data_IF_557930010119
#
_entry.id   IF_557930010119
#
_cell.length_a   1.000
_cell.length_b   1.000
_cell.length_c   1.000
_cell.angle_alpha   90.00
_cell.angle_beta   90.00
_cell.angle_gamma   90.00
#
_symmetry.space_group_name_H-M   'P 1'
#
loop_
_entity.id
_entity.type
_entity.pdbx_description
1 polymer ?
#
# COMPACT_ATOMS: atom_id res chain seq x y z
N UNK A 1 -36.59 -10.18 -54.79
CA UNK A 1 -36.67 -10.88 -53.44
C UNK A 1 -35.60 -11.50 -52.91
N UNK A 2 -35.28 -12.73 -53.83
CA UNK A 2 -34.19 -13.60 -53.10
C UNK A 2 -32.88 -13.13 -52.76
N UNK A 3 -32.39 -11.72 -53.54
CA UNK A 3 -30.84 -11.52 -53.72
C UNK A 3 -30.63 -10.64 -52.29
N UNK A 4 -32.27 -10.21 -51.70
CA UNK A 4 -32.25 -8.65 -51.10
C UNK A 4 -31.45 -9.77 -49.84
N UNK A 5 -32.75 -10.61 -49.34
CA UNK A 5 -32.28 -11.66 -48.24
C UNK A 5 -30.59 -11.74 -48.25
N UNK A 6 -29.81 -12.21 -48.88
CA UNK A 6 -28.28 -12.46 -49.38
C UNK A 6 -27.51 -11.64 -48.83
N UNK A 7 -27.86 -10.13 -48.81
CA UNK A 7 -27.14 -9.26 -48.65
C UNK A 7 -27.33 -8.49 -47.08
N UNK A 8 -28.59 -9.02 -46.75
CA UNK A 8 -28.66 -8.65 -45.26
C UNK A 8 -28.23 -9.92 -44.09
N UNK A 9 -27.86 -11.56 -44.43
CA UNK A 9 -27.05 -11.97 -44.10
C UNK A 9 -25.64 -11.59 -44.12
N UNK A 10 -25.34 -11.00 -44.83
CA UNK A 10 -23.65 -10.58 -45.10
C UNK A 10 -23.13 -9.33 -44.34
N UNK A 11 -24.28 -8.64 -43.32
CA UNK A 11 -23.72 -7.38 -42.81
C UNK A 11 -23.89 -7.67 -41.49
N UNK A 12 -24.01 -9.43 -40.61
CA UNK A 12 -24.63 -9.39 -39.55
C UNK A 12 -22.88 -10.32 -39.06
N UNK A 13 -21.93 -10.44 -39.51
CA UNK A 13 -20.72 -11.00 -39.16
C UNK A 13 -19.01 -10.30 -38.57
N UNK A 14 -19.55 -8.98 -38.35
CA UNK A 14 -18.84 -8.25 -37.86
C UNK A 14 -18.66 -7.78 -35.97
N UNK A 15 -18.55 -9.02 -35.59
CA UNK A 15 -18.23 -8.87 -33.96
C UNK A 15 -16.55 -8.98 -34.53
N UNK A 16 -15.96 -7.65 -34.27
CA UNK A 16 -14.69 -7.85 -33.96
C UNK A 16 -14.38 -7.97 -32.94
N UNK A 17 -14.01 -9.75 -32.64
CA UNK A 17 -13.64 -10.17 -30.97
C UNK A 17 -12.37 -9.82 -30.89
N UNK A 18 -12.17 -8.61 -29.70
CA UNK A 18 -11.28 -8.26 -29.18
C UNK A 18 -10.44 -9.36 -28.83
N UNK A 19 -9.95 -9.65 -28.96
CA UNK A 19 -8.88 -11.40 -28.10
C UNK A 19 -7.84 -10.57 -27.09
N UNK A 20 -8.38 -10.67 -26.16
CA UNK A 20 -8.04 -10.66 -24.60
C UNK A 20 -6.92 -11.90 -24.82
N UNK A 21 -5.86 -11.77 -24.46
CA UNK A 21 -4.65 -13.04 -24.34
C UNK A 21 -4.53 -13.62 -22.85
N UNK A 22 -4.92 -14.39 -22.14
CA UNK A 22 -4.43 -15.00 -21.12
C UNK A 22 -2.67 -15.21 -20.90
N UNK A 23 -2.01 -14.90 -20.03
CA UNK A 23 -1.21 -15.29 -19.89
C UNK A 23 -0.40 -15.21 -18.34
N UNK A 24 0.26 -16.28 -18.08
CA UNK A 24 0.65 -16.18 -16.91
C UNK A 24 2.55 -15.38 -16.30
N UNK A 25 1.98 -14.77 -15.00
CA UNK A 25 4.03 -14.20 -14.93
C UNK A 25 4.63 -15.55 -14.42
N UNK A 26 6.05 -15.18 -14.01
CA UNK A 26 6.98 -16.21 -13.69
C UNK A 26 6.86 -16.85 -12.42
N UNK A 27 5.82 -15.38 -11.73
CA UNK A 27 5.47 -16.07 -10.47
C UNK A 27 4.31 -17.13 -10.13
N UNK A 28 3.46 -17.22 -11.43
CA UNK A 28 2.18 -18.34 -11.30
C UNK A 28 0.58 -17.54 -11.44
N UNK A 29 0.88 -15.91 -11.32
CA UNK A 29 -0.04 -15.08 -11.78
C UNK A 29 -0.94 -15.01 -13.11
N UNK A 30 -2.22 -15.17 -12.90
CA UNK A 30 -2.97 -14.87 -14.00
C UNK A 30 -2.88 -13.21 -14.38
N UNK A 31 -2.62 -13.17 -15.99
CA UNK A 31 -2.42 -11.46 -16.50
C UNK A 31 -3.59 -11.51 -17.28
N UNK A 32 -3.97 -10.21 -17.84
CA UNK A 32 -4.50 -10.35 -19.21
C UNK A 32 -3.61 -9.02 -20.40
N UNK A 33 -3.32 -9.68 -21.40
CA UNK A 33 -2.65 -9.05 -22.34
C UNK A 33 -3.83 -8.40 -23.32
N UNK A 34 -3.79 -6.80 -23.53
CA UNK A 34 -4.42 -6.23 -24.00
C UNK A 34 -3.72 -5.70 -25.50
N UNK A 35 -4.54 -5.47 -26.91
CA UNK A 35 -4.52 -5.34 -27.81
C UNK A 35 -3.51 -3.63 -28.15
N UNK A 36 -3.47 -2.86 -27.25
CA UNK A 36 -2.61 -1.29 -27.01
C UNK A 36 -1.03 -1.57 -26.22
N UNK A 37 -0.68 -2.69 -26.19
CA UNK A 37 0.63 -3.20 -25.52
C UNK A 37 0.31 -3.11 -23.76
N UNK A 38 -0.43 -3.23 -23.28
CA UNK A 38 -0.92 -2.90 -21.89
C UNK A 38 -1.06 -4.31 -21.00
N UNK A 39 -1.18 -4.41 -20.01
CA UNK A 39 -1.36 -5.85 -19.18
C UNK A 39 -2.17 -5.47 -17.86
N UNK A 40 -2.86 -6.55 -17.33
CA UNK A 40 -3.41 -6.09 -15.92
C UNK A 40 -3.34 -7.68 -15.42
N UNK A 41 -3.21 -7.69 -13.93
CA UNK A 41 -3.76 -8.82 -13.17
C UNK A 41 -4.61 -9.47 -13.43
N UNK A 42 -5.20 -10.63 -13.64
CA UNK A 42 -6.78 -11.39 -13.58
C UNK A 42 -7.49 -11.41 -12.39
N UNK A 43 -6.35 -11.60 -11.22
CA UNK A 43 -6.48 -11.55 -9.89
C UNK A 43 -6.64 -10.28 -9.35
N UNK A 44 -6.84 -9.00 -9.70
CA UNK A 44 -7.30 -7.92 -9.30
C UNK A 44 -9.00 -8.19 -9.25
N UNK A 45 -9.51 -8.88 -8.15
CA UNK A 45 -10.62 -8.42 -7.55
C UNK A 45 -10.99 -7.00 -8.03
N UNK A 46 -11.74 -6.76 -8.89
CA UNK A 46 -11.85 -5.18 -9.19
C UNK A 46 -12.78 -5.12 -8.05
N UNK A 47 -11.46 -4.45 -7.01
CA UNK A 47 -12.00 -3.81 -5.55
C UNK A 47 -12.47 -2.44 -6.69
N UNK A 48 -13.82 -2.74 -7.00
CA UNK A 48 -14.93 -1.34 -7.32
C UNK A 48 -14.21 -0.24 -6.57
N UNK A 49 -13.33 0.54 -7.12
CA UNK A 49 -12.32 1.70 -6.36
C UNK A 49 -13.53 2.31 -5.80
N UNK A 50 -13.75 2.01 -4.46
CA UNK A 50 -15.03 2.73 -3.61
C UNK A 50 -13.48 3.53 -3.08
N UNK A 51 -13.76 5.17 -3.78
CA UNK A 51 -13.27 5.86 -3.56
C UNK A 51 -12.66 6.38 -1.86
N UNK A 52 -11.49 6.43 -2.09
CA UNK A 52 -11.20 6.29 -0.21
C UNK A 52 -11.30 7.66 0.03
N UNK A 53 -12.15 7.41 1.03
CA UNK A 53 -12.50 8.74 1.62
C UNK A 53 -11.46 9.34 2.22
N UNK A 54 -11.50 10.78 1.75
CA UNK A 54 -11.09 11.77 3.38
C UNK A 54 -10.95 12.34 4.59
N UNK A 55 -10.88 11.77 5.68
CA UNK A 55 -10.80 11.71 6.67
C UNK A 55 -10.86 13.43 7.13
N UNK A 56 -12.05 14.03 7.68
CA UNK A 56 -12.08 15.37 7.95
C UNK A 56 -11.34 15.82 8.99
N UNK A 57 -10.82 15.03 9.92
CA UNK A 57 -9.59 15.51 10.96
C UNK A 57 -8.74 15.56 10.26
N UNK A 58 -7.43 16.57 10.87
CA UNK A 58 -5.87 17.14 11.15
C UNK A 58 -5.51 16.40 11.97
N UNK A 59 -4.08 15.69 11.54
CA UNK A 59 -3.40 15.25 12.30
C UNK A 59 -2.06 15.94 12.03
N UNK A 60 -1.38 16.46 13.82
CA UNK A 60 -0.42 17.33 13.84
C UNK A 60 0.71 16.44 14.66
N UNK A 61 2.03 16.55 14.12
CA UNK A 61 3.15 16.12 15.50
C UNK A 61 2.84 16.67 16.71
N UNK A 62 2.80 15.55 17.46
CA UNK A 62 2.74 15.31 18.89
C UNK A 62 4.15 16.12 19.45
N UNK A 63 4.14 17.14 20.73
CA UNK A 63 5.28 17.65 21.06
C UNK A 63 5.91 17.05 21.58
N UNK A 64 6.09 15.84 22.44
CA UNK A 64 7.42 14.71 22.73
C UNK A 64 8.11 14.05 21.19
N UNK A 65 7.22 14.44 20.05
CA UNK A 65 8.39 13.55 19.14
C UNK A 65 9.17 14.69 18.42
N UNK A 66 10.09 14.97 19.32
CA UNK A 66 11.51 15.79 19.70
C UNK A 66 12.43 15.59 18.22
N UNK A 67 12.77 14.19 18.06
CA UNK A 67 13.71 13.84 16.99
C UNK A 67 13.74 13.67 15.81
N UNK A 68 14.59 14.44 14.99
CA UNK A 68 14.26 14.34 13.58
C UNK A 68 15.20 13.25 12.88
N UNK A 69 14.77 12.05 12.56
CA UNK A 69 14.96 11.15 11.70
C UNK A 69 15.02 11.22 10.04
N UNK A 70 15.68 11.89 9.37
CA UNK A 70 15.84 12.22 8.17
C UNK A 70 16.17 11.15 6.81
N UNK A 71 15.43 10.67 5.97
CA UNK A 71 16.27 9.60 4.89
C UNK A 71 17.37 9.83 4.53
N UNK A 72 17.67 9.16 3.75
CA UNK A 72 19.20 9.19 3.21
C UNK A 72 19.30 9.46 1.79
N UNK A 73 17.62 8.61 1.50
CA UNK A 73 17.41 8.27 0.27
C UNK A 73 16.63 9.67 -0.65
N UNK A 74 15.75 10.27 0.31
CA UNK A 74 14.94 11.16 -0.17
C UNK A 74 15.05 12.69 0.94
N UNK A 75 14.00 13.63 0.31
CA UNK A 75 14.15 14.95 1.35
C UNK A 75 13.15 14.58 2.59
N UNK A 76 12.53 13.07 2.58
CA UNK A 76 11.66 12.98 4.12
C UNK A 76 12.40 13.05 5.29
N UNK A 77 11.61 13.38 6.79
CA UNK A 77 11.87 13.39 7.46
C UNK A 77 10.81 12.90 8.45
N UNK A 78 11.49 12.18 9.45
CA UNK A 78 10.30 11.99 10.88
C UNK A 78 10.49 11.91 12.07
N UNK A 79 9.32 12.24 12.21
CA UNK A 79 9.85 13.15 13.65
C UNK A 79 9.55 11.74 14.90
N UNK A 80 10.31 11.87 16.10
CA UNK A 80 9.46 10.43 17.03
C UNK A 80 10.28 10.80 18.19
N UNK A 81 9.22 10.36 19.43
CA UNK A 81 9.72 10.16 21.01
C UNK A 81 10.91 9.50 21.15
N UNK A 82 12.26 10.31 21.24
CA UNK A 82 13.14 9.45 21.54
C UNK A 82 13.80 8.65 23.05
N UNK A 83 12.54 8.79 23.54
CA UNK A 83 12.20 8.06 25.10
C UNK A 83 11.41 7.13 24.55
N UNK A 84 10.18 6.92 23.98
CA UNK A 84 9.51 5.95 23.67
C UNK A 84 10.12 4.99 22.68
N UNK A 85 11.16 5.22 21.69
CA UNK A 85 11.31 4.30 20.79
C UNK A 85 12.98 4.68 20.40
N UNK A 86 13.03 3.10 20.03
CA UNK A 86 14.67 3.02 18.87
C UNK A 86 14.41 2.75 17.95
N UNK A 87 15.86 3.26 17.40
CA UNK A 87 15.22 2.81 15.51
C UNK A 87 16.93 2.28 15.25
N UNK A 88 17.35 1.73 13.93
CA UNK A 88 18.36 1.16 13.75
C UNK A 88 18.12 1.68 12.71
N UNK A 89 19.41 2.17 11.67
CA UNK A 89 19.39 2.04 10.15
C UNK A 89 20.04 0.64 9.57
N UNK A 90 19.57 0.54 8.38
CA UNK A 90 20.31 -0.75 7.55
C UNK A 90 20.13 -2.13 8.59
N UNK A 91 18.97 -2.27 9.13
CA UNK A 91 18.53 -3.58 10.09
C UNK A 91 18.25 -4.93 9.35
N UNK A 92 17.33 -5.60 9.53
CA UNK A 92 17.12 -7.00 9.14
C UNK A 92 16.73 -7.07 7.86
N UNK A 93 15.70 -6.60 7.94
CA UNK A 93 15.00 -5.99 6.65
C UNK A 93 15.59 -5.24 5.48
N UNK A 94 15.89 -6.14 4.32
CA UNK A 94 16.36 -5.30 3.54
C UNK A 94 16.17 -4.07 2.90
N UNK A 95 14.48 -4.20 3.04
CA UNK A 95 13.63 -3.44 2.47
C UNK A 95 13.57 -2.00 2.78
N UNK A 96 13.35 -1.82 4.44
CA UNK A 96 13.46 -1.28 5.51
C UNK A 96 14.66 -0.24 5.20
N UNK A 97 14.55 1.41 5.45
CA UNK A 97 15.93 1.75 5.30
C UNK A 97 16.24 2.34 7.00
N UNK A 98 14.90 2.31 7.85
CA UNK A 98 14.92 2.11 9.29
C UNK A 98 13.97 1.02 9.86
N UNK A 99 14.51 0.43 10.78
CA UNK A 99 13.58 0.10 11.82
C UNK A 99 13.38 0.49 13.01
N UNK A 100 12.14 0.35 13.60
CA UNK A 100 11.84 0.90 14.46
C UNK A 100 11.38 0.27 15.67
N UNK A 101 11.72 0.29 16.91
CA UNK A 101 10.75 -0.57 18.13
C UNK A 101 10.55 0.58 19.31
N UNK A 102 9.10 0.16 19.68
CA UNK A 102 8.72 0.77 21.20
C UNK A 102 9.50 0.28 22.54
N UNK A 103 10.14 0.84 22.98
CA UNK A 103 10.96 0.32 24.22
C UNK A 103 10.06 -0.38 25.47
N UNK A 104 8.60 -0.34 25.41
CA UNK A 104 7.85 -0.46 26.21
C UNK A 104 6.95 -1.23 25.84
N UNK A 105 7.16 -2.32 24.81
CA UNK A 105 6.05 -3.23 24.58
C UNK A 105 6.52 -3.50 22.84
N UNK A 106 5.54 -4.82 22.41
CA UNK A 106 5.79 -5.36 21.29
C UNK A 106 4.82 -4.52 20.18
N UNK A 107 5.71 -3.46 19.97
CA UNK A 107 5.64 -2.53 18.83
C UNK A 107 6.40 -2.47 17.67
N UNK A 108 6.65 -2.57 16.52
CA UNK A 108 7.16 -2.11 15.69
C UNK A 108 6.90 -1.15 14.75
N UNK A 109 8.50 -0.63 13.80
CA UNK A 109 7.53 0.33 12.83
C UNK A 109 8.81 0.25 11.76
N UNK A 110 9.13 0.46 10.46
CA UNK A 110 9.92 0.29 9.91
C UNK A 110 9.36 1.71 8.88
N UNK A 111 10.40 2.34 7.97
CA UNK A 111 10.51 3.01 7.06
C UNK A 111 10.87 2.49 6.06
N UNK A 112 10.13 2.35 4.77
CA UNK A 112 10.99 2.47 3.70
C UNK A 112 10.61 3.15 2.49
N UNK A 113 11.71 3.75 1.92
CA UNK A 113 12.02 4.63 0.93
C UNK A 113 12.60 4.88 -0.66
N UNK A 114 12.02 4.82 -1.44
CA UNK A 114 12.64 5.29 -2.50
C UNK A 114 12.45 6.18 -3.19
N UNK A 115 14.00 6.51 -4.17
CA UNK A 115 13.70 7.56 -5.34
C UNK A 115 13.07 7.59 -6.42
N UNK A 116 11.42 7.28 -6.20
CA UNK A 116 10.63 7.11 -6.94
C UNK A 116 9.20 8.03 -7.07
N UNK A 117 8.95 8.91 -7.75
CA UNK A 117 7.19 9.10 -7.00
C UNK A 117 6.42 7.99 -7.90
N UNK A 118 5.58 7.59 -6.95
CA UNK A 118 4.25 6.68 -7.33
C UNK A 118 3.16 6.92 -6.78
N UNK A 119 1.98 7.12 -7.89
CA UNK A 119 0.58 7.62 -7.34
C UNK A 119 0.69 6.70 -5.68
N UNK A 120 -0.67 7.35 -4.70
CA UNK A 120 -1.20 6.85 -3.80
C UNK A 120 -2.06 5.69 -4.19
N UNK A 121 -2.42 5.51 -4.97
CA UNK A 121 -3.79 4.32 -5.22
C UNK A 121 -2.54 2.68 -5.90
N UNK A 122 -1.21 3.39 -6.77
CA UNK A 122 -0.44 2.41 -7.46
C UNK A 122 0.21 1.73 -6.18
N UNK A 123 0.69 3.12 -5.35
CA UNK A 123 1.11 2.68 -4.12
C UNK A 123 0.78 1.52 -2.92
N UNK A 124 -0.43 2.09 -3.05
CA UNK A 124 -1.82 1.09 -2.54
C UNK A 124 -1.61 -0.47 -2.72
N UNK A 125 -1.62 -0.65 -3.78
CA UNK A 125 -1.55 -2.21 -4.68
C UNK A 125 -0.41 -2.89 -4.92
N UNK A 126 0.85 -1.59 -4.69
CA UNK A 126 2.17 -2.34 -4.72
C UNK A 126 2.02 -2.81 -2.79
N UNK A 127 1.97 -2.04 -1.90
CA UNK A 127 1.87 -2.71 -0.89
C UNK A 127 1.16 -3.82 -0.53
N UNK A 128 -0.08 -4.01 -0.69
CA UNK A 128 -1.35 -5.11 -0.70
C UNK A 128 -0.28 -5.97 -1.19
N UNK A 129 -0.23 -5.92 -2.51
CA UNK A 129 0.90 -7.27 -3.41
C UNK A 129 2.12 -7.24 -2.55
N UNK A 130 2.86 -6.65 -1.90
CA UNK A 130 3.95 -7.17 -1.30
C UNK A 130 3.69 -7.78 -0.01
N UNK A 131 2.67 -7.18 0.78
CA UNK A 131 2.08 -8.03 1.93
C UNK A 131 1.69 -9.28 2.24
N UNK A 132 0.94 -9.02 0.82
CA UNK A 132 0.12 -10.57 0.47
C UNK A 132 1.37 -11.63 -0.16
N UNK A 133 2.49 -11.51 -0.06
CA UNK A 133 2.93 -12.23 -0.58
C UNK A 133 4.07 -13.20 0.45
N UNK A 134 4.02 -12.46 1.45
CA UNK A 134 4.23 -13.12 3.09
C UNK A 134 3.22 -13.69 3.43
N UNK A 135 2.04 -13.19 3.33
CA UNK A 135 0.80 -13.36 4.68
C UNK A 135 -0.59 -13.26 3.47
N UNK A 136 -0.83 -14.48 2.58
CA UNK A 136 -1.68 -14.64 1.17
C UNK A 136 -3.47 -14.69 1.97
N UNK A 137 -3.40 -14.67 3.29
CA UNK A 137 -4.98 -13.82 3.41
C UNK A 137 -4.99 -12.52 4.01
N UNK A 138 -3.84 -11.93 3.76
CA UNK A 138 -3.73 -10.50 3.99
C UNK A 138 -4.74 -9.82 3.58
N UNK A 139 -5.38 -8.75 4.30
CA UNK A 139 -6.89 -8.07 3.78
C UNK A 139 -6.56 -6.44 4.57
N UNK A 140 -6.95 -5.42 3.48
CA UNK A 140 -7.23 -4.09 3.92
C UNK A 140 -8.83 -4.22 4.81
N UNK A 141 -8.27 -4.03 6.27
CA UNK A 141 -9.45 -3.88 6.77
C UNK A 141 -9.51 -2.09 7.75
N UNK A 142 -8.72 -1.39 6.99
CA UNK A 142 -9.12 0.53 7.34
C UNK A 142 -8.18 1.33 6.26
N UNK A 143 -9.05 1.81 5.51
CA UNK A 143 -8.31 2.78 4.49
C UNK A 143 -9.16 4.37 4.60
N UNK A 144 -8.25 5.28 4.33
CA UNK A 144 -8.55 6.85 4.04
C UNK A 144 -7.47 7.44 4.01
N UNK A 145 -8.06 8.56 3.33
CA UNK A 145 -6.74 9.85 3.15
C UNK A 145 -6.83 10.37 4.20
N UNK A 146 -5.78 11.17 4.92
CA UNK A 146 -5.22 11.71 6.29
C UNK A 146 -4.64 13.24 5.59
N UNK A 147 -4.80 13.99 6.17
CA UNK A 147 -4.05 15.23 6.38
C UNK A 147 -3.35 15.10 7.66
N UNK A 148 -2.16 14.82 6.98
CA UNK A 148 -0.88 14.98 8.29
C UNK A 148 -0.24 15.74 8.32
N UNK A 149 -0.12 16.83 9.73
CA UNK A 149 1.62 18.56 9.45
C UNK A 149 0.89 18.97 7.63
N UNK A 150 0.16 18.89 7.01
CA UNK A 150 -0.23 19.66 5.77
C UNK A 150 -0.34 18.63 4.87
N UNK A 151 0.34 17.33 5.18
CA UNK A 151 0.38 16.52 3.57
C UNK A 151 -0.35 15.54 3.48
N UNK A 152 -0.85 14.92 2.16
CA UNK A 152 -2.19 14.26 2.53
C UNK A 152 -1.49 13.25 1.72
N UNK A 153 -1.61 12.24 2.97
CA UNK A 153 -0.94 10.48 3.08
C UNK A 153 -2.25 10.04 3.06
N UNK A 154 -1.44 8.65 2.65
CA UNK A 154 -2.86 7.30 2.41
C UNK A 154 -2.46 6.50 4.07
N UNK A 155 -3.40 6.12 4.78
CA UNK A 155 -3.06 5.55 5.72
C UNK A 155 -4.31 4.37 5.18
N UNK A 156 -3.17 3.09 5.68
CA UNK A 156 -3.97 1.60 5.42
C UNK A 156 -3.39 1.30 6.73
N UNK A 157 -4.38 -0.06 7.04
CA UNK A 157 -4.84 -0.93 8.62
C UNK A 157 -4.73 -2.43 7.28
N UNK A 158 -3.91 -2.84 7.67
CA UNK A 158 -3.75 -4.34 7.25
C UNK A 158 -3.88 -5.38 7.96
N UNK A 159 -4.81 -6.39 8.24
CA UNK A 159 -4.61 -7.85 9.10
C UNK A 159 -4.33 -9.29 8.15
N UNK A 160 -3.21 -9.81 8.35
CA UNK A 160 -3.09 -11.07 7.96
C UNK A 160 -2.17 -11.99 8.78
N UNK A 161 -2.09 -13.38 8.31
CA UNK A 161 -0.83 -14.34 9.30
C UNK A 161 0.16 -14.74 8.19
N UNK A 162 0.94 -14.54 9.39
CA UNK A 162 2.15 -15.05 8.90
C UNK A 162 3.32 -15.83 9.58
N UNK A 163 3.63 -16.91 9.21
CA UNK A 163 4.34 -18.36 9.76
C UNK A 163 3.05 -18.47 11.00
N UNK A 164 1.78 -18.74 10.95
CA UNK A 164 0.77 -19.32 12.24
C UNK A 164 0.42 -18.08 13.06
N UNK A 165 1.07 -16.56 13.09
CA UNK A 165 1.14 -15.21 13.94
C UNK A 165 -0.13 -14.17 13.09
N UNK A 166 -0.83 -13.83 13.57
CA UNK A 166 -1.61 -13.14 12.80
C UNK A 166 -1.17 -11.80 13.82
N UNK A 167 -1.46 -10.66 12.99
CA UNK A 167 -0.40 -9.62 12.85
C UNK A 167 -0.93 -8.31 12.12
N UNK A 168 -1.08 -7.30 12.78
CA UNK A 168 -1.43 -5.79 11.60
C UNK A 168 -0.74 -5.01 11.50
N UNK A 169 -0.92 -4.56 10.32
CA UNK A 169 -0.01 -3.61 9.87
C UNK A 169 -0.90 -2.18 10.17
N UNK A 170 -0.36 -0.79 10.37
CA UNK A 170 -0.92 0.15 10.53
C UNK A 170 0.23 1.78 10.04
N UNK A 171 -0.35 1.95 9.00
CA UNK A 171 0.95 2.90 8.53
C UNK A 171 0.01 4.11 7.21
N UNK A 172 1.52 4.83 7.51
CA UNK A 172 1.30 6.17 6.10
C UNK A 172 2.01 5.71 5.01
N UNK A 173 1.40 6.16 4.37
CA UNK A 173 2.17 5.53 2.62
C UNK A 173 1.83 7.38 1.84
N UNK A 174 3.56 7.80 1.53
CA UNK A 174 3.04 9.06 0.99
C UNK A 174 4.18 9.01 -0.60
N UNK A 175 4.25 9.94 -1.79
CA UNK A 175 5.00 9.93 -2.47
C UNK A 175 4.87 11.68 -3.12
N UNK A 176 5.70 12.25 -3.24
CA UNK A 176 5.96 13.32 -4.29
C UNK A 176 7.50 13.16 -5.18
N UNK A 177 7.54 14.31 -5.81
CA UNK A 177 9.70 14.56 -6.63
C UNK A 177 10.15 13.90 -6.31
N UNK A 178 10.43 13.95 -4.55
CA UNK A 178 11.35 13.51 -4.39
C UNK A 178 11.63 12.21 -3.78
N UNK A 179 10.53 11.26 -3.74
CA UNK A 179 10.29 9.85 -4.04
C UNK A 179 9.40 9.63 -2.84
N UNK A 180 9.28 8.07 -3.15
CA UNK A 180 7.99 7.35 -1.81
C UNK A 180 8.32 6.82 -0.88
N UNK A 181 7.37 7.09 -0.05
CA UNK A 181 7.63 6.10 1.42
C UNK A 181 6.55 5.71 2.29
N UNK A 182 7.03 4.73 2.53
CA UNK A 182 6.38 4.12 3.40
C UNK A 182 6.21 3.88 5.04
N UNK A 183 5.46 4.96 5.78
CA UNK A 183 5.91 4.54 7.29
C UNK A 183 5.04 3.79 7.86
N UNK A 184 5.45 2.39 8.56
CA UNK A 184 4.53 1.54 8.71
C UNK A 184 4.84 1.17 10.59
N UNK A 185 3.72 0.42 11.20
CA UNK A 185 3.91 0.30 12.35
C UNK A 185 3.02 -0.93 12.24
N UNK A 186 3.36 -2.30 13.35
CA UNK A 186 3.05 -3.19 13.18
C UNK A 186 3.25 -4.33 14.73
N UNK A 187 2.36 -4.98 14.91
CA UNK A 187 2.24 -5.72 16.35
C UNK A 187 1.16 -6.63 15.57
N UNK A 188 1.47 -7.82 17.04
CA UNK A 188 0.58 -8.67 16.84
C UNK A 188 -1.15 -8.42 17.20
N UNK A 189 -1.88 -9.05 16.08
CA UNK A 189 -3.26 -8.37 15.62
C UNK A 189 -4.37 -8.32 16.85
N UNK A 190 -3.96 -8.89 18.14
CA UNK A 190 -4.56 -9.16 19.35
C UNK A 190 -4.23 -7.60 19.90
N UNK A 191 -3.32 -6.96 19.95
CA UNK A 191 -2.35 -6.05 20.89
C UNK A 191 -2.71 -4.78 19.81
N UNK A 192 -3.21 -4.80 18.52
CA UNK A 192 -3.13 -3.34 17.34
C UNK A 192 -4.16 -2.04 18.67
N UNK A 193 -5.21 -2.41 19.13
CA UNK A 193 -6.15 -1.53 19.11
C UNK A 193 -5.36 -0.89 20.66
N UNK A 194 -4.76 -1.78 21.55
CA UNK A 194 -4.31 -1.19 22.48
C UNK A 194 -2.64 -0.35 22.36
N UNK A 195 -2.15 -0.46 21.20
CA UNK A 195 -1.26 0.16 21.02
C UNK A 195 -1.46 1.62 19.53
N UNK A 196 -2.72 1.56 19.33
CA UNK A 196 -3.24 2.70 18.84
C UNK A 196 -2.96 3.87 18.72
N UNK A 197 -2.60 4.37 20.12
CA UNK A 197 -2.00 5.93 20.63
C UNK A 197 -0.64 5.87 20.53
N UNK A 198 0.24 4.86 20.56
CA UNK A 198 1.35 5.10 19.95
C UNK A 198 2.03 4.65 18.67
N UNK A 199 1.14 3.88 17.98
CA UNK A 199 0.87 4.21 16.21
C UNK A 199 0.86 5.48 16.03
N UNK A 200 -0.48 6.49 16.05
CA UNK A 200 -0.91 7.83 16.05
C UNK A 200 0.02 9.03 16.29
N UNK A 201 0.63 8.55 17.82
CA UNK A 201 1.65 9.06 17.79
C UNK A 201 3.35 8.89 17.33
N UNK A 202 3.39 8.25 16.99
CA UNK A 202 4.76 8.15 16.01
C UNK A 202 4.69 8.29 14.41
N UNK A 203 3.34 8.45 14.00
CA UNK A 203 2.81 8.27 12.29
C UNK A 203 2.88 9.97 12.04
N UNK A 204 1.94 10.91 13.06
CA UNK A 204 1.77 12.27 12.95
C UNK A 204 3.25 13.09 13.36
#
# INVERSE_FOLDING_TARGET
MKNLLLVMLLMFSLTLGYGQIKAVTENGDEVTLYDDGTWAYDDMEMMEASEIMMNPETFTKGERASFLLKSSKNDFGFYLNPKDWTFMKDGSNPAAEYELHLKSGDLYGMIISEQLEIPLETLRGIALSTAKAAAPDLKIVKEEYRMVNGLKVLHLQMNGTMQGIKFSYYGYYYSNESGTVQYVTFTAQNLMDSYREQCDALLN
#
